data_IF_184824314248
#
_entry.id   IF_184824314248
#
_cell.length_a   1.000
_cell.length_b   1.000
_cell.length_c   1.000
_cell.angle_alpha   90.00
_cell.angle_beta   90.00
_cell.angle_gamma   90.00
#
_symmetry.space_group_name_H-M   'P 1'
#
loop_
_entity.id
_entity.type
_entity.pdbx_description
1 polymer ?
#
# COMPACT_ATOMS: atom_id res chain seq x y z
N UNK A 1 0.08 -3.53 -38.14
CA UNK A 1 1.38 -3.56 -36.72
C UNK A 1 1.72 -1.93 -36.93
N UNK A 2 1.11 -1.21 -36.31
CA UNK A 2 1.90 0.26 -36.10
C UNK A 2 3.14 0.22 -34.76
N UNK A 3 4.02 -0.43 -35.35
CA UNK A 3 5.15 -0.41 -34.70
C UNK A 3 5.30 0.79 -34.17
N UNK A 4 5.12 0.85 -32.79
CA UNK A 4 6.05 1.96 -31.75
C UNK A 4 7.19 2.31 -31.74
N UNK A 5 7.45 3.19 -32.54
CA UNK A 5 8.84 4.07 -32.01
C UNK A 5 9.93 3.74 -31.05
N UNK A 6 10.87 3.70 -31.31
CA UNK A 6 12.13 3.28 -30.26
C UNK A 6 12.16 4.51 -29.46
N UNK A 7 11.62 5.84 -29.98
CA UNK A 7 11.44 7.12 -28.87
C UNK A 7 9.96 7.35 -27.70
N UNK A 8 9.23 6.37 -28.34
CA UNK A 8 7.50 6.33 -27.81
C UNK A 8 7.89 5.14 -26.56
N UNK A 9 8.42 3.99 -27.35
CA UNK A 9 9.13 2.68 -26.27
C UNK A 9 10.07 3.31 -25.10
N UNK A 10 10.39 4.28 -25.34
CA UNK A 10 11.42 4.50 -24.37
C UNK A 10 10.60 5.33 -23.48
N UNK A 11 10.24 6.39 -23.55
CA UNK A 11 9.14 7.41 -22.77
C UNK A 11 8.10 6.29 -21.76
N UNK A 12 7.38 5.23 -22.28
CA UNK A 12 6.65 4.23 -21.89
C UNK A 12 7.51 3.48 -20.64
N UNK A 13 8.86 3.01 -21.30
CA UNK A 13 9.72 1.99 -20.39
C UNK A 13 10.18 3.41 -19.18
N UNK A 14 10.35 4.35 -19.43
CA UNK A 14 10.86 5.62 -18.87
C UNK A 14 9.75 5.98 -16.97
N UNK A 15 8.52 6.04 -17.70
CA UNK A 15 7.19 6.24 -17.21
C UNK A 15 6.68 5.14 -15.98
N UNK A 16 6.45 4.17 -16.64
CA UNK A 16 6.77 2.75 -15.95
C UNK A 16 7.43 2.40 -14.76
N UNK A 17 9.17 2.95 -15.20
CA UNK A 17 10.24 2.71 -14.05
C UNK A 17 9.51 3.43 -12.83
N UNK A 18 9.57 5.01 -13.33
CA UNK A 18 8.86 6.06 -12.12
C UNK A 18 7.97 5.79 -11.67
N UNK A 19 6.65 5.29 -12.17
CA UNK A 19 5.56 4.94 -11.29
C UNK A 19 5.46 3.88 -10.22
N UNK A 20 6.57 2.84 -10.56
CA UNK A 20 6.72 1.83 -9.57
C UNK A 20 8.05 2.34 -8.70
N UNK A 21 8.75 2.97 -8.52
CA UNK A 21 9.62 3.61 -8.17
C UNK A 21 8.81 4.18 -7.27
N UNK A 22 7.89 5.14 -7.35
CA UNK A 22 7.15 5.97 -6.68
C UNK A 22 6.21 5.27 -5.46
N UNK A 23 5.63 4.41 -6.48
CA UNK A 23 4.52 2.97 -5.21
C UNK A 23 5.57 2.48 -4.39
N UNK A 24 6.87 1.82 -4.84
CA UNK A 24 7.79 1.36 -3.96
C UNK A 24 8.59 2.34 -2.34
N UNK A 25 8.36 3.34 -3.04
CA UNK A 25 9.39 4.76 -1.93
C UNK A 25 7.61 4.69 -1.30
N UNK A 26 6.73 4.66 -1.47
CA UNK A 26 5.61 5.13 -0.89
C UNK A 26 5.26 4.30 0.05
N UNK A 27 5.16 2.88 -0.20
CA UNK A 27 5.39 1.84 0.59
C UNK A 27 6.20 1.39 1.70
N UNK A 28 7.69 2.32 1.25
CA UNK A 28 8.28 1.89 2.57
C UNK A 28 8.50 3.39 3.32
N UNK A 29 7.75 4.25 2.85
CA UNK A 29 7.59 5.79 3.88
C UNK A 29 6.67 5.19 4.81
N UNK A 30 5.42 4.67 4.19
CA UNK A 30 3.78 4.47 4.76
C UNK A 30 4.52 3.33 6.03
N UNK A 31 5.12 2.29 5.81
CA UNK A 31 5.68 0.81 6.72
C UNK A 31 6.62 1.58 7.88
N UNK A 32 7.34 2.76 7.62
CA UNK A 32 8.31 3.83 8.16
C UNK A 32 7.52 4.14 9.47
N UNK A 33 6.23 5.15 9.17
CA UNK A 33 5.68 5.85 9.86
C UNK A 33 4.70 5.07 10.55
N UNK A 34 4.00 3.87 10.21
CA UNK A 34 3.43 3.50 10.68
C UNK A 34 4.23 2.59 11.90
N UNK A 35 5.18 1.70 11.70
CA UNK A 35 6.35 1.59 13.03
C UNK A 35 6.81 2.80 13.72
N UNK A 36 7.45 4.20 13.43
CA UNK A 36 7.46 4.96 14.38
C UNK A 36 5.83 5.14 15.23
N UNK A 37 5.28 5.42 14.71
CA UNK A 37 3.56 5.69 15.34
C UNK A 37 3.56 4.46 16.71
N UNK A 38 3.75 3.33 16.20
CA UNK A 38 4.30 1.95 17.27
C UNK A 38 5.03 2.45 18.57
N UNK A 39 6.18 2.65 17.89
CA UNK A 39 6.97 2.86 19.15
C UNK A 39 6.72 3.93 19.76
N UNK A 40 6.19 5.21 19.09
CA UNK A 40 6.04 6.31 20.09
C UNK A 40 4.48 6.20 20.85
N UNK A 41 3.39 5.49 20.53
CA UNK A 41 1.68 5.76 20.79
C UNK A 41 1.92 3.94 22.08
N UNK A 42 2.66 3.02 21.44
CA UNK A 42 2.00 1.33 21.88
C UNK A 42 0.79 1.28 20.71
N UNK A 43 0.38 2.17 20.44
CA UNK A 43 -0.92 1.96 19.76
C UNK A 43 -0.76 1.18 18.13
N UNK A 44 -1.38 -0.27 18.37
CA UNK A 44 -1.75 -1.58 17.52
C UNK A 44 -2.89 -2.08 17.37
N UNK A 45 -2.97 -3.15 15.98
CA UNK A 45 -3.93 -3.99 16.40
C UNK A 45 -3.74 -5.61 16.07
N UNK A 46 -3.67 -6.23 16.79
CA UNK A 46 -3.37 -7.70 17.10
C UNK A 46 -3.92 -8.54 15.31
N UNK A 47 -2.81 -9.51 15.16
CA UNK A 47 -3.02 -10.55 14.15
C UNK A 47 -4.20 -10.87 13.49
N UNK A 48 -5.03 -10.94 14.62
CA UNK A 48 -6.56 -11.66 14.98
C UNK A 48 -7.37 -10.83 14.67
N UNK A 49 -6.99 -9.57 15.48
CA UNK A 49 -8.08 -8.31 14.73
C UNK A 49 -8.46 -7.78 13.05
N UNK A 50 -6.67 -8.18 12.89
CA UNK A 50 -6.40 -7.71 11.25
C UNK A 50 -7.47 -8.22 10.20
N UNK A 51 -7.15 -9.27 10.76
CA UNK A 51 -7.62 -10.82 10.21
C UNK A 51 -9.11 -11.24 10.14
N UNK A 52 -9.93 -10.66 10.92
CA UNK A 52 -11.15 -10.33 11.17
C UNK A 52 -12.07 -9.41 10.02
N UNK A 53 -10.99 -8.48 10.16
CA UNK A 53 -11.34 -7.13 9.55
C UNK A 53 -11.06 -7.42 8.07
N UNK A 54 -9.97 -7.75 7.89
CA UNK A 54 -10.23 -8.07 6.17
C UNK A 54 -10.56 -9.24 5.88
N UNK A 55 -10.85 -9.99 6.65
CA UNK A 55 -11.88 -11.33 5.69
C UNK A 55 -13.29 -10.93 5.94
N UNK A 56 -13.64 -9.41 5.81
CA UNK A 56 -14.99 -8.67 5.67
C UNK A 56 -14.81 -8.08 4.33
N UNK A 57 -13.99 -7.58 4.17
CA UNK A 57 -13.59 -6.54 2.71
C UNK A 57 -14.35 -7.43 1.57
N UNK A 58 -15.10 -6.68 0.62
CA UNK A 58 -15.37 -6.57 -0.68
C UNK A 58 -17.01 -7.92 -0.18
N UNK A 59 -17.36 -7.96 0.70
CA UNK A 59 -19.10 -8.79 1.39
C UNK A 59 -19.91 -7.32 1.04
N UNK A 60 -21.21 -8.33 2.02
CA UNK A 60 -22.55 -7.18 1.63
C UNK A 60 -22.44 -6.85 3.20
N UNK A 61 -20.92 -7.56 4.09
CA UNK A 61 -20.93 -6.83 5.47
C UNK A 61 -19.41 -6.34 5.65
N UNK A 62 -18.98 -5.80 4.90
CA UNK A 62 -17.61 -5.00 5.12
C UNK A 62 -17.49 -4.00 6.36
N UNK A 63 -16.27 -4.04 7.32
CA UNK A 63 -16.50 -3.28 8.23
C UNK A 63 -15.59 -2.26 8.40
N UNK A 64 -16.23 -1.01 9.02
CA UNK A 64 -14.83 -0.20 9.29
C UNK A 64 -13.33 -1.21 9.95
N UNK A 65 -12.43 -0.49 10.01
CA UNK A 65 -11.36 -0.57 10.20
C UNK A 65 -11.70 -0.47 11.94
N UNK A 66 -11.06 -1.56 12.36
CA UNK A 66 -10.99 -1.55 14.05
C UNK A 66 -10.00 -0.46 14.96
N UNK A 67 -10.25 0.18 15.77
CA UNK A 67 -9.37 1.46 16.67
C UNK A 67 -8.36 0.53 17.07
N UNK A 68 -6.98 1.33 16.51
CA UNK A 68 -6.22 0.78 17.67
C UNK A 68 -6.05 0.49 19.10
N UNK A 69 -5.10 -0.01 19.90
CA UNK A 69 -5.10 -0.10 21.60
C UNK A 69 -3.84 -0.72 21.85
N UNK A 70 -3.27 -1.00 23.25
CA UNK A 70 -1.93 -1.13 23.68
C UNK A 70 -2.21 -2.02 24.16
#
# INVERSE_FOLDING_TARGET
MTGTSAHALMLEAITEYIDREEKRSQYLRDGQAAWQHYQETGLHLTAEEAEAWISTWGTENEQDAPPCHR
#
